data_IF_086127610814
#
_entry.id   IF_086127610814
#
_cell.length_a   1.000
_cell.length_b   1.000
_cell.length_c   1.000
_cell.angle_alpha   90.00
_cell.angle_beta   90.00
_cell.angle_gamma   90.00
#
_symmetry.space_group_name_H-M   'P 1'
#
loop_
_entity.id
_entity.type
_entity.pdbx_description
1 polymer ?
#
# COMPACT_ATOMS: atom_id res chain seq x y z
N UNK A 1 -60.84 -23.62 43.32
CA UNK A 1 -60.49 -22.11 42.54
C UNK A 1 -60.22 -22.07 40.91
N UNK A 2 -61.01 -21.97 40.25
CA UNK A 2 -60.60 -22.46 39.00
C UNK A 2 -61.26 -21.02 38.25
N UNK A 3 -60.29 -20.81 37.24
CA UNK A 3 -60.40 -19.97 35.32
C UNK A 3 -60.99 -18.36 35.70
N UNK A 4 -59.76 -17.72 34.82
CA UNK A 4 -60.07 -16.91 33.92
C UNK A 4 -58.92 -16.78 33.06
N UNK A 5 -58.51 -17.01 31.87
CA UNK A 5 -58.26 -16.15 30.92
C UNK A 5 -58.21 -16.15 29.69
N UNK A 6 -59.01 -15.07 29.10
CA UNK A 6 -59.85 -15.21 28.05
C UNK A 6 -59.06 -15.47 26.55
N UNK A 7 -59.87 -16.06 26.12
CA UNK A 7 -59.79 -16.23 24.35
C UNK A 7 -59.89 -14.86 24.00
N UNK A 8 -59.10 -14.63 22.63
CA UNK A 8 -59.53 -13.33 21.48
C UNK A 8 -58.34 -13.57 20.96
N UNK A 9 -59.09 -14.35 19.44
CA UNK A 9 -58.67 -13.86 18.30
C UNK A 9 -57.20 -13.87 17.89
N UNK A 10 -56.39 -14.52 17.48
CA UNK A 10 -56.48 -15.28 16.00
C UNK A 10 -56.61 -14.38 14.70
N UNK A 11 -55.85 -13.08 14.90
CA UNK A 11 -55.02 -12.23 13.97
C UNK A 11 -53.85 -11.94 13.50
N UNK A 12 -52.44 -12.57 12.87
CA UNK A 12 -51.52 -11.56 12.95
C UNK A 12 -50.43 -13.33 12.74
N UNK A 13 -51.12 -13.80 11.70
CA UNK A 13 -50.02 -15.21 10.86
C UNK A 13 -50.17 -14.54 9.50
N UNK A 14 -49.26 -13.38 8.56
CA UNK A 14 -48.71 -13.09 7.62
C UNK A 14 -47.72 -12.01 7.60
N UNK A 15 -46.81 -12.08 6.88
CA UNK A 15 -45.65 -11.31 7.29
C UNK A 15 -44.56 -11.81 8.11
N UNK A 16 -44.03 -13.13 7.72
CA UNK A 16 -42.97 -13.19 8.00
C UNK A 16 -41.79 -14.06 6.54
N UNK A 17 -42.51 -13.86 5.41
CA UNK A 17 -42.08 -14.04 4.24
C UNK A 17 -41.96 -12.92 3.19
N UNK A 18 -41.50 -11.58 3.60
CA UNK A 18 -41.07 -10.95 2.27
C UNK A 18 -39.44 -10.14 3.28
N UNK A 19 -38.35 -10.80 3.50
CA UNK A 19 -37.35 -9.82 3.44
C UNK A 19 -36.44 -10.37 2.22
N UNK A 20 -37.38 -9.12 0.97
CA UNK A 20 -36.19 -9.16 -0.19
C UNK A 20 -34.81 -9.54 0.04
N UNK A 21 -34.09 -10.61 -0.08
CA UNK A 21 -32.50 -11.14 0.10
C UNK A 21 -32.30 -9.83 -1.18
N UNK A 22 -31.97 -8.64 -0.54
CA UNK A 22 -31.21 -7.60 -1.25
C UNK A 22 -30.19 -8.26 -1.59
N UNK A 23 -30.15 -8.25 -3.13
CA UNK A 23 -28.09 -8.79 -3.18
C UNK A 23 -27.42 -7.74 -3.00
N UNK A 24 -27.13 -8.18 -2.12
CA UNK A 24 -25.46 -7.01 -1.22
C UNK A 24 -24.30 -7.46 -2.95
N UNK A 25 -24.07 -6.48 -3.50
CA UNK A 25 -23.68 -6.53 -5.05
C UNK A 25 -22.27 -5.66 -4.30
N UNK A 26 -21.39 -7.01 -4.18
CA UNK A 26 -20.11 -6.23 -3.73
C UNK A 26 -19.44 -5.13 -4.13
N UNK A 27 -19.14 -3.97 -3.41
CA UNK A 27 -19.09 -2.92 -4.03
C UNK A 27 -17.27 -3.43 -5.17
N UNK A 28 -17.50 -2.74 -6.25
CA UNK A 28 -16.25 -2.88 -7.07
C UNK A 28 -15.53 -1.81 -6.39
N UNK A 29 -14.06 -2.51 -7.46
CA UNK A 29 -12.70 -2.02 -7.14
C UNK A 29 -12.59 -0.27 -6.77
N UNK A 30 -13.77 0.32 -7.84
CA UNK A 30 -13.97 1.76 -8.16
C UNK A 30 -14.14 2.31 -7.26
N UNK A 31 -15.17 1.80 -6.56
CA UNK A 31 -15.86 1.95 -5.31
C UNK A 31 -15.34 2.15 -4.04
N UNK A 32 -14.60 1.09 -3.88
CA UNK A 32 -13.88 1.39 -2.83
C UNK A 32 -12.47 1.98 -2.79
N UNK A 33 -11.93 2.65 -3.73
CA UNK A 33 -11.09 3.41 -4.02
C UNK A 33 -11.13 5.25 -3.90
N UNK A 34 -12.32 5.19 -4.20
CA UNK A 34 -13.26 6.60 -3.75
C UNK A 34 -13.89 6.77 -2.38
N UNK A 35 -14.26 5.70 -1.43
CA UNK A 35 -14.71 5.75 -0.55
C UNK A 35 -13.02 5.63 0.30
N UNK A 36 -12.13 5.23 -0.08
CA UNK A 36 -10.78 5.20 0.34
C UNK A 36 -10.63 6.77 0.58
N UNK A 37 -10.96 7.33 -0.65
CA UNK A 37 -10.02 8.49 -0.97
C UNK A 37 -10.63 9.94 0.04
N UNK A 38 -12.08 9.63 0.19
CA UNK A 38 -13.15 9.94 1.11
C UNK A 38 -12.79 10.08 2.50
N UNK A 39 -12.73 8.42 3.16
CA UNK A 39 -11.62 8.20 4.58
C UNK A 39 -10.68 9.08 4.22
N UNK A 40 -9.55 9.11 3.46
CA UNK A 40 -8.41 10.13 3.73
C UNK A 40 -8.81 11.82 4.19
N UNK A 41 -9.76 12.25 3.41
CA UNK A 41 -10.25 13.52 3.10
C UNK A 41 -10.50 13.50 5.09
N UNK A 42 -11.36 12.23 5.15
CA UNK A 42 -11.68 12.81 6.87
C UNK A 42 -10.55 12.72 7.82
N UNK A 43 -9.39 12.11 7.63
CA UNK A 43 -8.53 11.87 8.56
C UNK A 43 -8.46 10.41 9.09
N UNK A 44 -9.63 9.64 8.21
CA UNK A 44 -9.46 8.11 9.17
C UNK A 44 -8.53 7.11 8.16
N UNK A 45 -7.10 7.64 8.24
CA UNK A 45 -5.93 7.01 7.72
C UNK A 45 -6.21 5.31 7.67
N UNK A 46 -6.59 4.89 8.49
CA UNK A 46 -6.26 2.96 8.96
C UNK A 46 -7.42 2.70 7.71
N UNK A 47 -8.86 3.19 7.87
CA UNK A 47 -9.98 3.01 6.97
C UNK A 47 -9.41 3.26 5.33
N UNK A 48 -8.96 4.04 5.05
CA UNK A 48 -8.40 4.25 4.05
C UNK A 48 -7.55 3.49 3.08
N UNK A 49 -6.60 3.31 4.38
CA UNK A 49 -5.50 1.86 4.09
C UNK A 49 -6.22 0.37 3.67
N UNK A 50 -7.22 0.24 4.66
CA UNK A 50 -7.83 -1.00 4.31
C UNK A 50 -8.68 -1.06 3.02
N UNK A 51 -9.38 -0.06 2.90
CA UNK A 51 -10.41 -0.29 1.31
C UNK A 51 -9.05 -0.23 0.28
N UNK A 52 -7.96 0.04 -0.06
CA UNK A 52 -6.74 0.14 -1.01
C UNK A 52 -6.40 -0.90 -1.20
N UNK A 53 -6.74 -1.86 0.34
CA UNK A 53 -6.64 -3.33 0.05
C UNK A 53 -6.89 -4.75 -0.84
N UNK A 54 -8.46 -3.39 0.43
CA UNK A 54 -9.90 -4.14 -0.58
C UNK A 54 -9.80 -4.46 -1.89
N UNK A 55 -9.57 -3.09 -2.47
CA UNK A 55 -9.73 -2.67 -4.00
C UNK A 55 -9.24 -3.35 -4.87
N UNK A 56 -7.31 -3.48 -4.27
CA UNK A 56 -6.72 -4.53 -5.06
C UNK A 56 -7.28 -5.90 -4.69
N UNK A 57 -7.53 -6.22 -3.86
CA UNK A 57 -8.34 -7.80 -4.15
C UNK A 57 -9.56 -7.96 -4.93
N UNK A 58 -10.04 -7.00 -4.99
CA UNK A 58 -11.47 -7.74 -5.43
C UNK A 58 -11.05 -6.56 -7.22
N UNK A 59 -10.38 -6.54 -7.87
CA UNK A 59 -9.80 -5.78 -8.81
C UNK A 59 -9.98 -7.25 -9.96
N UNK A 60 -10.71 -6.90 -10.85
CA UNK A 60 -10.67 -8.07 -12.13
C UNK A 60 -9.08 -8.15 -12.42
N UNK A 61 -8.44 -8.92 -13.46
CA UNK A 61 -7.87 -8.90 -14.07
C UNK A 61 -7.07 -7.58 -14.87
N UNK A 62 -8.31 -7.36 -15.95
CA UNK A 62 -8.64 -6.28 -17.06
C UNK A 62 -8.38 -5.17 -16.20
N UNK A 63 -8.86 -4.51 -14.48
CA UNK A 63 -8.93 -3.84 -14.12
C UNK A 63 -6.88 -3.43 -13.29
N UNK A 64 -6.57 -4.51 -12.84
CA UNK A 64 -5.16 -4.50 -11.91
C UNK A 64 -4.42 -2.95 -12.16
N UNK A 65 -4.22 -3.25 -13.51
CA UNK A 65 -3.06 -1.92 -13.70
C UNK A 65 -3.81 -0.30 -13.29
N UNK A 66 -5.36 -0.36 -13.31
CA UNK A 66 -5.69 1.04 -13.35
C UNK A 66 -5.79 1.13 -11.91
N UNK A 67 -6.54 -0.05 -10.76
CA UNK A 67 -6.75 0.33 -9.48
C UNK A 67 -5.58 0.41 -9.05
N UNK A 68 -4.49 -0.18 -9.85
CA UNK A 68 -2.94 -0.14 -9.08
C UNK A 68 -2.51 1.42 -9.04
N UNK A 69 -2.59 2.43 -10.21
CA UNK A 69 -2.13 3.23 -10.68
C UNK A 69 -2.93 4.32 -9.73
N UNK A 70 -4.86 4.19 -9.36
CA UNK A 70 -5.61 5.09 -8.58
C UNK A 70 -5.12 4.58 -7.50
N UNK A 71 -4.72 3.29 -7.25
CA UNK A 71 -4.37 3.32 -5.28
C UNK A 71 -3.44 4.37 -5.17
N UNK A 72 -2.44 4.33 -6.13
CA UNK A 72 -0.68 4.91 -6.01
C UNK A 72 -1.03 6.12 -5.28
N UNK A 73 -2.25 6.80 -6.28
CA UNK A 73 -2.65 8.30 -6.35
C UNK A 73 -2.94 8.75 -5.25
N UNK A 74 -3.89 7.53 -4.47
CA UNK A 74 -4.61 8.11 -3.17
C UNK A 74 -3.99 7.69 -2.12
N UNK A 75 -3.13 6.68 -2.03
CA UNK A 75 -1.92 6.79 -1.02
C UNK A 75 -0.91 8.22 -1.21
N UNK A 76 -0.39 8.54 -2.22
CA UNK A 76 0.01 9.69 -2.31
C UNK A 76 -0.30 10.88 -1.77
N UNK A 77 -1.76 11.47 -2.25
CA UNK A 77 -2.68 12.52 -1.39
C UNK A 77 -3.23 12.32 -0.27
N UNK A 78 -3.25 10.91 0.12
CA UNK A 78 -3.51 10.81 2.31
C UNK A 78 -1.93 11.12 2.69
N UNK A 79 -0.80 10.91 2.28
CA UNK A 79 0.60 11.23 2.62
C UNK A 79 0.48 12.90 2.83
N UNK A 80 0.05 13.62 1.82
CA UNK A 80 -0.19 14.91 2.28
C UNK A 80 -0.92 15.63 3.41
N UNK A 81 -2.23 14.81 3.19
CA UNK A 81 -3.12 15.17 4.32
C UNK A 81 -2.51 15.21 5.40
N UNK A 82 -2.24 13.62 5.77
CA UNK A 82 -1.77 13.62 7.24
C UNK A 82 -0.29 14.25 7.69
N UNK A 83 0.37 15.26 6.48
CA UNK A 83 1.42 16.42 7.43
C UNK A 83 0.65 17.19 7.40
N UNK A 84 -0.43 17.73 7.23
CA UNK A 84 -0.90 19.24 6.93
C UNK A 84 -0.94 20.23 6.07
N UNK A 85 -2.36 20.44 5.80
CA UNK A 85 -1.86 21.46 4.50
C UNK A 85 -0.97 22.88 4.46
N UNK A 86 0.60 22.70 4.71
CA UNK A 86 1.32 24.13 4.90
C UNK A 86 2.21 23.12 3.50
N UNK A 87 2.24 23.97 2.10
CA UNK A 87 3.13 23.85 1.73
C UNK A 87 4.76 24.54 2.19
N UNK A 88 4.99 22.97 3.04
CA UNK A 88 6.77 23.21 3.75
C UNK A 88 7.30 23.68 2.15
N UNK A 89 8.21 24.63 2.26
CA UNK A 89 9.40 25.47 1.76
C UNK A 89 10.22 23.90 1.44
N UNK A 90 10.74 23.38 0.18
CA UNK A 90 11.20 21.93 0.11
C UNK A 90 12.06 22.27 1.44
N UNK A 91 11.94 20.79 1.48
CA UNK A 91 12.77 20.58 2.89
C UNK A 91 13.12 19.37 1.80
N UNK A 92 14.44 19.47 1.51
CA UNK A 92 14.51 18.14 0.60
C UNK A 92 14.29 16.61 1.10
N UNK A 93 14.31 16.56 2.76
CA UNK A 93 14.47 15.25 3.25
C UNK A 93 12.74 14.82 3.24
N UNK A 94 12.46 15.55 2.50
CA UNK A 94 10.91 15.03 2.21
C UNK A 94 10.45 14.46 1.00
N UNK A 95 11.02 14.52 0.11
CA UNK A 95 10.72 13.86 -0.87
C UNK A 95 11.26 12.01 -1.23
N UNK A 96 12.23 12.00 0.36
CA UNK A 96 12.66 10.83 -0.08
C UNK A 96 11.67 9.78 1.09
N UNK A 97 10.88 10.99 1.93
CA UNK A 97 9.79 10.19 2.51
C UNK A 97 8.71 9.68 1.63
N UNK A 98 8.61 10.12 0.31
CA UNK A 98 7.87 10.01 -0.52
C UNK A 98 7.90 8.16 -1.06
N UNK A 99 9.43 8.31 -1.58
CA UNK A 99 9.51 7.31 -2.27
C UNK A 99 9.95 5.21 -0.72
N UNK A 100 10.24 6.12 0.03
CA UNK A 100 9.47 4.74 1.50
C UNK A 100 8.53 4.89 1.15
N UNK A 101 7.63 5.85 2.14
CA UNK A 101 6.55 5.68 2.41
C UNK A 101 5.57 4.98 0.81
N UNK A 102 5.65 5.15 -0.06
CA UNK A 102 5.25 4.30 -0.92
C UNK A 102 5.33 3.10 -1.15
N UNK A 103 6.86 2.82 -0.72
CA UNK A 103 7.60 1.47 -0.77
C UNK A 103 6.81 0.66 0.21
N UNK A 104 6.98 1.17 1.47
CA UNK A 104 6.41 0.56 2.77
C UNK A 104 4.63 0.11 2.59
N UNK A 105 4.11 0.62 1.93
CA UNK A 105 2.92 0.43 1.73
C UNK A 105 2.44 -0.57 0.68
N UNK A 106 3.31 -0.69 -0.23
CA UNK A 106 3.17 -1.64 -1.66
C UNK A 106 4.22 -2.74 -1.77
N UNK A 107 5.40 -2.80 -0.84
CA UNK A 107 6.08 -3.86 -0.88
C UNK A 107 5.75 -5.65 -1.56
N UNK A 108 4.80 -5.95 -0.58
CA UNK A 108 3.93 -7.60 -1.02
C UNK A 108 3.32 -7.44 -2.35
N UNK A 109 2.61 -6.30 -3.08
CA UNK A 109 2.47 -5.98 -4.48
C UNK A 109 3.38 -6.10 -5.51
N UNK A 110 4.55 -5.15 -5.02
CA UNK A 110 5.37 -4.93 -6.07
C UNK A 110 6.81 -6.03 -5.69
N UNK A 111 6.99 -7.08 -4.93
CA UNK A 111 7.91 -7.82 -4.30
C UNK A 111 6.78 -9.15 -3.79
N UNK A 112 6.38 -10.16 -4.83
CA UNK A 112 5.88 -11.09 -4.74
C UNK A 112 5.99 -11.86 -3.81
N UNK A 113 5.46 -12.32 -2.58
CA UNK A 113 6.27 -13.18 -1.60
C UNK A 113 7.37 -12.41 -0.51
N UNK A 114 7.43 -11.30 -1.08
CA UNK A 114 8.46 -10.96 0.14
C UNK A 114 7.96 -10.12 1.88
N UNK A 115 9.01 -10.17 2.43
CA UNK A 115 8.56 -9.66 4.25
C UNK A 115 9.72 -8.83 4.66
N UNK A 116 8.76 -7.84 5.21
CA UNK A 116 9.95 -6.83 5.77
C UNK A 116 10.86 -7.68 6.96
N UNK A 117 12.20 -7.73 6.87
CA UNK A 117 12.79 -8.00 8.39
C UNK A 117 13.17 -7.39 8.66
N UNK A 118 13.18 -7.60 9.94
CA UNK A 118 14.76 -6.58 10.62
C UNK A 118 16.39 -6.90 10.44
N UNK A 119 16.96 -6.55 9.29
CA UNK A 119 18.61 -6.46 8.93
C UNK A 119 19.03 -6.82 10.21
N UNK A 120 20.02 -8.02 10.47
CA UNK A 120 20.87 -8.19 11.74
C UNK A 120 22.07 -6.60 11.01
N UNK A 121 22.29 -6.00 12.56
CA UNK A 121 23.06 -4.45 12.12
C UNK A 121 24.15 -4.84 11.77
N UNK A 122 24.88 -4.56 10.81
CA UNK A 122 26.29 -4.58 10.08
C UNK A 122 26.38 -3.28 10.51
N UNK A 123 28.12 -2.97 11.03
CA UNK A 123 28.30 -1.60 11.22
C UNK A 123 28.59 -0.90 10.01
N UNK A 124 27.91 0.61 9.89
CA UNK A 124 28.17 1.30 8.53
C UNK A 124 27.50 1.28 7.56
N UNK A 125 26.81 -0.09 7.57
CA UNK A 125 25.92 -0.20 6.46
C UNK A 125 24.49 -0.46 7.06
N UNK A 126 23.39 0.60 6.28
CA UNK A 126 22.44 0.76 7.39
C UNK A 126 21.24 0.90 5.76
N UNK A 127 20.50 -0.02 4.89
CA UNK A 127 19.81 -0.46 3.74
C UNK A 127 18.56 0.75 4.15
N UNK A 128 18.06 1.04 3.47
CA UNK A 128 16.24 1.73 3.78
C UNK A 128 15.68 0.75 4.25
N UNK A 129 15.30 -0.82 3.75
CA UNK A 129 14.82 -1.35 4.29
C UNK A 129 15.57 -3.11 3.81
N UNK A 130 15.10 -3.66 4.71
CA UNK A 130 15.26 -4.92 4.53
C UNK A 130 14.30 -6.19 3.84
N UNK A 131 14.41 -6.63 2.70
CA UNK A 131 13.04 -7.96 2.58
C UNK A 131 13.49 -9.25 2.45
N UNK A 132 12.94 -9.97 3.16
CA UNK A 132 13.13 -11.82 2.97
C UNK A 132 12.18 -12.19 1.63
N UNK A 133 12.93 -12.71 0.73
CA UNK A 133 11.89 -13.54 -0.28
C UNK A 133 12.83 -15.23 -0.22
N UNK A 134 11.48 -15.81 0.32
CA UNK A 134 12.35 -17.35 -0.24
C UNK A 134 12.87 -17.68 0.41
N UNK A 135 13.30 -16.84 1.94
CA UNK A 135 14.62 -17.27 2.83
C UNK A 135 15.62 -16.28 2.51
N UNK A 136 15.70 -15.48 1.71
CA UNK A 136 16.81 -15.01 1.30
C UNK A 136 16.45 -13.36 1.74
N UNK A 137 17.30 -12.94 2.36
CA UNK A 137 17.35 -11.34 2.50
C UNK A 137 18.07 -10.65 2.11
N UNK A 138 17.54 -9.65 1.22
CA UNK A 138 17.45 -8.43 0.03
C UNK A 138 17.72 -7.34 0.74
N UNK A 139 18.55 -6.19 0.61
CA UNK A 139 18.59 -4.61 0.59
C UNK A 139 17.66 -4.20 -0.29
N UNK A 140 17.14 -3.12 0.42
CA UNK A 140 16.57 -2.10 -0.43
C UNK A 140 17.12 -0.70 -0.47
N UNK A 141 17.43 -0.09 -1.55
CA UNK A 141 17.74 1.15 -1.43
C UNK A 141 16.89 2.21 -2.28
N UNK A 142 16.08 3.08 -1.25
CA UNK A 142 15.24 4.45 -1.87
C UNK A 142 15.68 5.69 -2.17
N UNK A 143 15.93 5.69 -3.44
CA UNK A 143 15.75 7.57 -4.11
C UNK A 143 14.71 8.01 -4.99
N UNK A 144 14.46 8.84 -5.07
CA UNK A 144 13.62 9.98 -6.15
C UNK A 144 14.72 9.38 -7.55
N UNK A 145 15.88 9.80 -7.63
CA UNK A 145 16.34 9.66 -8.64
C UNK A 145 17.72 8.46 -8.64
N UNK A 146 17.59 7.14 -8.87
CA UNK A 146 18.34 6.21 -8.55
C UNK A 146 19.78 6.18 -9.71
N UNK A 147 20.74 6.52 -8.99
CA UNK A 147 22.25 7.21 -10.00
C UNK A 147 22.90 6.01 -9.67
N UNK A 148 24.09 5.94 -10.19
CA UNK A 148 25.42 5.40 -9.83
C UNK A 148 25.77 5.53 -8.62
N UNK A 149 25.82 6.56 -7.83
CA UNK A 149 26.00 6.70 -6.53
C UNK A 149 25.31 6.06 -5.57
N UNK A 150 23.45 5.42 -5.89
CA UNK A 150 22.97 5.03 -5.15
C UNK A 150 22.98 3.54 -5.31
N UNK A 151 23.54 3.32 -6.62
CA UNK A 151 24.06 2.13 -7.00
C UNK A 151 25.26 1.22 -6.30
N UNK A 152 26.48 1.98 -5.99
CA UNK A 152 27.36 1.57 -5.14
C UNK A 152 26.82 1.78 -3.76
N UNK A 153 25.69 2.30 -3.23
CA UNK A 153 25.48 2.27 -1.52
C UNK A 153 24.79 0.73 -1.52
N UNK A 154 23.93 0.47 -2.52
CA UNK A 154 23.16 -0.90 -2.98
C UNK A 154 23.91 -2.18 -3.03
N UNK A 155 25.22 -1.79 -3.81
CA UNK A 155 26.05 -2.88 -4.02
C UNK A 155 26.71 -3.56 -2.75
N UNK A 156 27.33 -2.10 -1.81
CA UNK A 156 27.91 -2.07 -0.91
C UNK A 156 27.02 -2.60 0.60
N UNK A 157 25.50 -2.75 0.74
CA UNK A 157 25.10 -4.02 1.22
C UNK A 157 24.76 -4.87 0.74
N UNK A 158 24.53 -5.29 -0.45
CA UNK A 158 24.70 -6.78 -0.87
C UNK A 158 26.30 -7.64 -0.81
N UNK A 159 27.04 -6.98 -0.99
CA UNK A 159 28.53 -7.00 -0.18
C UNK A 159 28.38 -7.28 1.80
N UNK A 160 27.46 -6.61 1.97
CA UNK A 160 28.04 -6.39 3.83
C UNK A 160 27.25 -7.50 4.33
N UNK A 161 26.11 -7.95 4.12
CA UNK A 161 25.00 -8.77 3.98
C UNK A 161 25.19 -10.30 3.55
N UNK A 162 25.93 -10.42 2.02
CA UNK A 162 25.91 -11.93 2.07
C UNK A 162 24.75 -11.60 0.92
N UNK A 163 23.74 -10.77 0.50
CA UNK A 163 22.82 -11.11 -0.75
C UNK A 163 22.97 -11.36 -1.93
N UNK A 164 22.53 -12.51 -2.35
CA UNK A 164 22.51 -12.64 -3.44
C UNK A 164 21.81 -11.69 -5.06
N UNK A 165 20.71 -10.60 -3.90
CA UNK A 165 19.95 -9.93 -4.89
C UNK A 165 19.62 -8.62 -3.91
N UNK A 166 19.26 -7.62 -4.71
CA UNK A 166 18.78 -6.40 -4.33
C UNK A 166 17.59 -5.58 -4.79
N UNK A 167 17.39 -4.37 -4.39
CA UNK A 167 16.39 -3.54 -4.68
C UNK A 167 16.10 -1.71 -4.90
N UNK A 168 16.41 -1.89 -6.14
CA UNK A 168 16.68 -0.48 -6.34
C UNK A 168 15.32 0.33 -6.39
N UNK A 169 15.15 0.97 -5.43
CA UNK A 169 13.60 1.94 -5.64
C UNK A 169 13.80 3.18 -5.92
N UNK A 170 12.32 3.66 -7.02
CA UNK A 170 12.92 5.15 -7.05
C UNK A 170 11.73 5.96 -8.14
N UNK A 171 11.79 7.13 -8.37
CA UNK A 171 10.77 7.59 -9.75
C UNK A 171 11.79 7.20 -10.92
N UNK A 172 12.71 7.62 -10.95
CA UNK A 172 13.93 7.30 -11.88
C UNK A 172 15.03 6.61 -11.83
N UNK A 173 15.00 6.13 -12.92
CA UNK A 173 16.62 4.90 -13.12
C UNK A 173 17.43 6.15 -14.26
N UNK A 174 18.56 6.07 -14.07
CA UNK A 174 19.48 6.60 -14.59
C UNK A 174 21.20 6.57 -14.44
N UNK A 175 21.09 4.92 -14.00
CA UNK A 175 22.32 4.10 -14.08
C UNK A 175 22.19 2.91 -14.96
N UNK A 176 22.94 2.27 -15.58
CA UNK A 176 22.74 0.99 -15.48
C UNK A 176 23.09 -0.45 -14.35
N UNK A 177 21.66 -1.27 -14.21
CA UNK A 177 21.81 -2.00 -13.20
C UNK A 177 22.60 -3.33 -13.69
N UNK A 178 23.40 -4.10 -12.88
CA UNK A 178 23.44 -5.46 -12.80
C UNK A 178 22.62 -6.32 -12.75
N UNK A 179 22.26 -7.67 -13.27
CA UNK A 179 21.39 -8.59 -13.51
C UNK A 179 20.89 -8.98 -12.07
N UNK A 180 22.04 -8.90 -10.95
CA UNK A 180 21.53 -9.27 -9.69
C UNK A 180 20.87 -7.95 -9.17
N UNK A 181 20.02 -7.09 -9.16
CA UNK A 181 19.04 -6.08 -8.82
C UNK A 181 18.08 -5.70 -9.90
N UNK A 182 16.92 -5.28 -9.22
CA UNK A 182 15.75 -5.02 -9.36
C UNK A 182 15.15 -3.64 -9.39
N UNK A 183 15.15 -3.06 -10.58
CA UNK A 183 14.74 -1.86 -10.39
C UNK A 183 13.06 -1.88 -10.16
N UNK A 184 12.85 -0.95 -8.83
CA UNK A 184 10.94 -0.97 -8.61
C UNK A 184 10.51 0.58 -8.75
N UNK A 185 9.86 0.81 -9.87
CA UNK A 185 9.36 2.30 -10.20
C UNK A 185 8.32 2.14 -9.22
N UNK A 186 8.51 3.80 -8.71
CA UNK A 186 7.82 4.26 -7.81
C UNK A 186 7.18 5.43 -8.86
N UNK A 187 5.38 5.29 -8.39
CA UNK A 187 4.81 5.61 -9.65
C UNK A 187 4.39 6.90 -9.60
N UNK A 188 5.16 7.81 -8.78
CA UNK A 188 4.47 9.32 -8.08
C UNK A 188 5.79 10.12 -8.55
N UNK A 189 5.06 10.97 -9.57
CA UNK A 189 5.98 12.10 -10.40
C UNK A 189 6.88 12.97 -9.35
N UNK A 190 7.91 13.46 -9.18
CA UNK A 190 8.51 13.91 -8.66
C UNK A 190 7.83 15.71 -8.98
N UNK A 191 7.14 16.27 -8.27
CA UNK A 191 7.16 17.56 -8.58
C UNK A 191 8.15 18.65 -8.88
N UNK A 192 8.22 19.00 -10.01
CA UNK A 192 9.02 20.27 -10.62
C UNK A 192 8.69 21.36 -9.86
N UNK A 193 8.49 21.97 -8.90
CA UNK A 193 7.85 23.21 -8.56
C UNK A 193 9.24 24.06 -8.72
#
# INVERSE_FOLDING_TARGET
MQIELKTINSEARADSRDIAQADFQQPSAYTLLAAATQAALNGEMAVAAELIRTARLVATPDQQDNVQLLSSAVVGELGRVAKGRRPSRANPHNEFRVVHFWFRNNMEVVIQGGQFVKASRVVGYNPDFMVSVAGECRPVECKLTFNARALNQLLAYLSAYGAGHGYAVGIRLTCKLPDNITFIQCPLEARHD
#
